data_IF_626498984680
#
_entry.id   IF_626498984680
#
_cell.length_a   1.000
_cell.length_b   1.000
_cell.length_c   1.000
_cell.angle_alpha   90.00
_cell.angle_beta   90.00
_cell.angle_gamma   90.00
#
_symmetry.space_group_name_H-M   'P 1'
#
loop_
_entity.id
_entity.type
_entity.pdbx_description
1 polymer ?
#
# COMPACT_ATOMS: atom_id res chain seq x y z
N UNK A 1 -29.84 5.22 31.69
CA UNK A 1 -29.38 6.34 31.86
C UNK A 1 -28.10 6.17 31.31
N UNK A 2 -27.11 6.98 30.64
CA UNK A 2 -26.06 6.72 30.26
C UNK A 2 -25.25 7.06 31.11
N UNK A 3 -24.51 6.55 31.66
CA UNK A 3 -23.39 7.25 33.21
C UNK A 3 -22.13 7.90 31.89
N UNK A 4 -22.24 8.17 30.95
CA UNK A 4 -20.96 8.98 30.02
C UNK A 4 -22.06 10.55 29.36
N UNK A 5 -23.18 10.31 29.63
CA UNK A 5 -23.61 12.13 29.23
C UNK A 5 -23.55 13.04 29.90
N UNK A 6 -23.71 12.33 31.92
CA UNK A 6 -23.62 13.04 32.75
C UNK A 6 -22.10 14.13 33.06
N UNK A 7 -21.30 13.52 32.92
CA UNK A 7 -19.88 13.95 33.00
C UNK A 7 -19.83 15.62 32.08
N UNK A 8 -20.52 15.32 30.71
CA UNK A 8 -20.67 16.65 30.34
C UNK A 8 -21.86 18.00 30.31
N UNK A 9 -22.35 17.50 31.23
CA UNK A 9 -23.42 19.12 31.79
C UNK A 9 -22.54 19.57 32.77
N UNK A 10 -21.69 19.41 33.46
CA UNK A 10 -21.20 19.96 34.23
C UNK A 10 -19.86 20.85 34.00
N UNK A 11 -19.55 21.30 32.87
CA UNK A 11 -18.34 21.94 32.83
C UNK A 11 -18.51 22.80 31.32
N UNK A 12 -18.61 24.43 31.45
CA UNK A 12 -18.19 25.10 30.27
C UNK A 12 -17.79 24.89 29.35
N UNK A 13 -17.83 23.95 28.37
CA UNK A 13 -16.84 23.89 27.72
C UNK A 13 -16.26 25.41 26.80
N UNK A 14 -14.99 24.99 26.80
CA UNK A 14 -14.33 25.99 25.87
C UNK A 14 -14.74 25.03 24.39
N UNK A 15 -15.02 25.64 23.46
CA UNK A 15 -15.51 25.37 21.69
C UNK A 15 -14.35 24.51 21.32
N UNK A 16 -13.72 23.35 21.76
CA UNK A 16 -12.58 22.45 21.22
C UNK A 16 -12.86 20.87 22.21
N UNK A 17 -13.31 19.97 20.88
CA UNK A 17 -13.22 18.73 21.21
C UNK A 17 -11.73 18.35 20.61
N UNK A 18 -10.92 18.35 21.58
CA UNK A 18 -9.58 17.25 21.39
C UNK A 18 -9.80 15.89 20.41
N UNK A 19 -10.04 15.91 19.50
CA UNK A 19 -9.31 14.81 18.58
C UNK A 19 -7.66 14.11 19.53
N UNK A 20 -7.91 12.85 20.22
CA UNK A 20 -6.58 12.28 20.05
C UNK A 20 -5.65 12.44 18.95
N UNK A 21 -4.42 12.40 19.42
CA UNK A 21 -3.50 12.39 18.77
C UNK A 21 -3.27 11.23 17.25
N UNK A 22 -3.76 11.35 16.20
CA UNK A 22 -3.83 10.30 15.45
C UNK A 22 -3.50 10.97 13.84
N UNK A 23 -3.02 9.58 13.02
CA UNK A 23 -2.57 9.70 11.79
C UNK A 23 -3.83 10.54 11.32
N UNK A 24 -3.75 11.90 10.13
CA UNK A 24 -4.61 12.51 9.62
C UNK A 24 -4.68 12.19 8.09
N UNK A 25 -3.84 11.52 7.15
CA UNK A 25 -3.59 11.48 6.15
C UNK A 25 -3.11 9.87 5.92
N UNK A 26 -2.94 9.23 4.80
CA UNK A 26 -2.42 8.40 4.44
C UNK A 26 -0.64 8.90 3.89
N UNK A 27 0.49 8.16 4.70
CA UNK A 27 1.63 8.36 4.40
C UNK A 27 2.15 7.37 3.09
N UNK A 28 1.93 6.49 2.94
CA UNK A 28 2.49 5.43 1.59
C UNK A 28 1.49 6.03 0.31
N UNK A 29 0.47 6.83 0.18
CA UNK A 29 -0.31 7.32 -0.80
C UNK A 29 0.87 7.86 -2.04
N UNK A 30 1.89 8.66 -1.01
CA UNK A 30 2.51 9.16 -2.14
C UNK A 30 3.70 8.38 -3.10
N UNK A 31 4.11 7.14 -2.03
CA UNK A 31 4.83 6.35 -2.48
C UNK A 31 4.30 5.55 -3.78
N UNK A 32 3.00 5.35 -3.82
CA UNK A 32 2.87 4.14 -5.38
C UNK A 32 2.01 5.07 -6.50
N UNK A 33 1.92 4.91 -7.56
CA UNK A 33 1.23 5.47 -8.60
C UNK A 33 -0.11 5.11 -8.55
N UNK A 34 -1.11 6.15 -8.96
CA UNK A 34 -2.51 6.42 -8.90
C UNK A 34 -2.69 6.25 -9.72
N UNK A 35 -3.47 4.95 -10.25
CA UNK A 35 -4.21 5.14 -11.36
C UNK A 35 -5.75 5.45 -10.88
N UNK A 36 -6.70 5.53 -12.55
CA UNK A 36 -8.19 5.46 -12.52
C UNK A 36 -9.12 4.57 -12.73
N UNK A 37 -9.75 4.05 -12.33
CA UNK A 37 -10.21 2.85 -12.07
C UNK A 37 -11.55 2.93 -12.29
N UNK A 38 -12.39 2.03 -13.57
CA UNK A 38 -13.96 1.87 -13.95
C UNK A 38 -14.38 0.73 -14.29
N UNK A 39 -14.75 0.07 -13.69
CA UNK A 39 -15.51 -1.32 -13.86
C UNK A 39 -15.06 -2.64 -12.13
N UNK A 40 -15.77 -3.47 -12.72
CA UNK A 40 -15.43 -4.72 -11.40
C UNK A 40 -13.98 -5.10 -11.55
N UNK A 41 -13.17 -5.52 -12.68
CA UNK A 41 -11.78 -6.34 -12.91
C UNK A 41 -10.93 -4.80 -12.79
N UNK A 42 -9.50 -4.89 -12.49
CA UNK A 42 -8.37 -4.59 -12.05
C UNK A 42 -7.74 -4.19 -13.42
N UNK A 43 -7.25 -3.11 -13.55
CA UNK A 43 -6.74 -2.43 -14.74
C UNK A 43 -5.18 -3.13 -14.53
N UNK A 44 -4.99 -4.37 -15.80
CA UNK A 44 -3.71 -5.24 -15.97
C UNK A 44 -2.71 -3.91 -16.47
N UNK A 45 -1.94 -3.87 -15.83
CA UNK A 45 -0.47 -3.51 -15.69
C UNK A 45 0.88 -4.54 -16.45
N UNK A 46 0.50 -4.22 -18.10
CA UNK A 46 1.39 -4.92 -18.51
C UNK A 46 3.20 -4.80 -18.28
N UNK A 47 3.73 -5.56 -18.21
CA UNK A 47 5.42 -5.75 -18.16
C UNK A 47 5.82 -6.55 -19.50
N UNK A 48 7.30 -5.58 -19.69
CA UNK A 48 7.80 -6.53 -20.39
C UNK A 48 9.39 -7.12 -20.16
N UNK A 49 9.49 -8.36 -20.10
CA UNK A 49 10.83 -8.93 -19.99
C UNK A 49 11.86 -7.92 -20.06
N UNK A 50 13.40 -8.14 -19.46
CA UNK A 50 14.08 -7.34 -20.46
C UNK A 50 15.29 -8.46 -21.72
N UNK A 51 15.81 -7.71 -22.28
CA UNK A 51 16.21 -8.32 -23.86
C UNK A 51 17.63 -8.23 -23.57
N UNK A 52 18.38 -9.08 -24.21
CA UNK A 52 19.76 -9.02 -24.28
C UNK A 52 20.23 -9.13 -25.94
N UNK A 53 20.91 -8.01 -26.03
CA UNK A 53 21.32 -7.76 -27.46
C UNK A 53 22.53 -8.70 -28.02
N UNK A 54 22.01 -9.38 -28.83
CA UNK A 54 22.87 -10.55 -29.76
C UNK A 54 24.42 -9.72 -30.71
N UNK A 55 25.21 -10.30 -30.32
CA UNK A 55 26.12 -9.60 -31.06
C UNK A 55 26.61 -10.14 -32.35
N UNK A 56 26.20 -9.69 -33.51
CA UNK A 56 26.85 -9.70 -34.98
C UNK A 56 28.39 -10.45 -34.85
N UNK A 57 28.12 -11.24 -35.15
CA UNK A 57 30.05 -12.18 -35.99
C UNK A 57 29.93 -12.30 -36.63
N UNK A 58 29.09 -12.10 -38.07
CA UNK A 58 29.01 -12.59 -39.44
C UNK A 58 28.88 -12.04 -40.45
N UNK A 59 28.70 -11.85 -41.46
CA UNK A 59 28.71 -10.18 -42.86
C UNK A 59 27.18 -10.80 -42.76
N UNK A 60 26.39 -11.77 -42.86
CA UNK A 60 25.10 -12.09 -43.49
C UNK A 60 24.42 -13.18 -42.16
N UNK A 61 24.46 -12.58 -41.27
CA UNK A 61 23.70 -13.64 -40.24
C UNK A 61 22.28 -13.97 -39.99
N UNK A 62 21.76 -15.04 -40.11
CA UNK A 62 20.18 -15.16 -39.95
C UNK A 62 19.79 -14.37 -39.43
N UNK A 63 18.71 -14.00 -39.26
CA UNK A 63 18.15 -12.96 -38.34
C UNK A 63 17.23 -13.91 -37.34
N UNK A 64 18.27 -13.76 -35.87
CA UNK A 64 17.40 -14.48 -34.78
C UNK A 64 16.44 -13.65 -34.08
N UNK A 65 14.79 -13.68 -34.14
CA UNK A 65 14.27 -12.78 -33.54
C UNK A 65 14.22 -12.89 -32.24
N UNK A 66 14.26 -11.51 -31.00
CA UNK A 66 14.33 -11.65 -29.99
C UNK A 66 13.46 -12.01 -29.59
N UNK A 67 12.29 -12.93 -29.02
CA UNK A 67 10.83 -12.82 -28.10
C UNK A 67 10.66 -12.59 -26.84
N UNK A 68 10.36 -11.30 -26.88
CA UNK A 68 10.26 -10.37 -25.66
C UNK A 68 9.08 -11.10 -25.43
N UNK A 69 9.41 -11.43 -23.63
CA UNK A 69 8.07 -12.25 -22.69
C UNK A 69 7.74 -11.02 -22.42
N UNK A 70 6.10 -10.69 -22.25
CA UNK A 70 5.14 -10.21 -21.46
C UNK A 70 4.48 -10.53 -20.94
N UNK A 71 4.30 -10.06 -19.41
CA UNK A 71 3.44 -10.91 -17.95
C UNK A 71 2.67 -9.25 -17.90
N UNK A 72 1.33 -9.76 -17.45
CA UNK A 72 0.50 -8.60 -17.23
C UNK A 72 -0.16 -8.84 -15.64
N UNK A 73 -0.01 -7.84 -15.01
CA UNK A 73 -0.29 -7.88 -13.39
C UNK A 73 -1.77 -7.39 -13.52
N UNK A 74 -2.81 -7.86 -12.34
CA UNK A 74 -4.28 -7.49 -12.05
C UNK A 74 -3.97 -6.89 -11.12
N UNK A 75 -4.81 -5.71 -11.11
CA UNK A 75 -5.21 -5.14 -9.85
C UNK A 75 -6.72 -5.51 -9.23
N UNK A 76 -7.00 -5.31 -8.36
CA UNK A 76 -8.43 -5.75 -7.83
C UNK A 76 -8.95 -4.95 -6.60
N UNK A 77 -10.16 -3.59 -7.18
CA UNK A 77 -10.12 -3.07 -5.79
C UNK A 77 -10.84 -3.56 -4.61
N UNK A 78 -10.27 -2.97 -3.44
CA UNK A 78 -11.23 -4.00 -1.98
C UNK A 78 -12.23 -2.38 -1.75
N UNK A 79 -12.90 -2.84 -1.10
CA UNK A 79 -14.43 -1.89 -0.92
C UNK A 79 -14.09 -1.42 0.67
N UNK A 80 -14.14 -0.57 1.20
CA UNK A 80 -14.45 -0.15 2.56
C UNK A 80 -15.13 1.02 3.08
N UNK A 81 -15.77 0.65 4.14
CA UNK A 81 -17.13 1.72 4.25
C UNK A 81 -16.54 1.73 5.69
N UNK A 82 -17.18 3.18 6.34
CA UNK A 82 -16.86 3.60 7.75
C UNK A 82 -18.28 4.03 7.99
N UNK A 83 -19.09 3.50 9.04
CA UNK A 83 -20.30 4.14 9.74
C UNK A 83 -20.26 4.25 11.32
N UNK A 84 -20.76 5.01 11.38
CA UNK A 84 -20.74 5.73 13.01
C UNK A 84 -22.60 6.24 12.93
N UNK A 85 -23.10 5.67 13.97
CA UNK A 85 -24.45 5.88 14.32
C UNK A 85 -24.52 7.07 15.64
N UNK A 86 -25.29 7.83 15.39
CA UNK A 86 -25.47 8.85 16.36
C UNK A 86 -27.12 9.29 16.85
N UNK A 87 -27.24 9.18 17.63
CA UNK A 87 -29.01 9.05 18.04
C UNK A 87 -29.56 10.20 18.08
N UNK A 88 -30.51 10.97 17.46
CA UNK A 88 -30.78 11.99 17.13
C UNK A 88 -31.22 12.85 18.38
N UNK A 89 -31.49 12.22 19.80
CA UNK A 89 -32.14 12.67 20.83
C UNK A 89 -30.56 12.93 21.76
N UNK A 90 -29.36 11.94 21.42
CA UNK A 90 -27.77 12.45 22.18
C UNK A 90 -27.25 13.79 21.38
N UNK A 91 -27.81 13.80 19.66
CA UNK A 91 -27.51 15.26 18.93
C UNK A 91 -28.38 16.72 19.90
N UNK A 92 -29.51 16.28 20.34
CA UNK A 92 -30.21 17.44 20.93
C UNK A 92 -29.63 17.72 22.57
N UNK A 93 -28.82 16.91 22.97
CA UNK A 93 -28.76 17.10 24.08
C UNK A 93 -26.77 17.47 24.50
N UNK A 94 -25.95 17.64 22.97
CA UNK A 94 -24.58 17.70 22.99
C UNK A 94 -24.96 19.34 22.60
N UNK A 95 -24.29 19.94 23.35
CA UNK A 95 -23.74 21.41 23.26
C UNK A 95 -23.47 21.83 21.90
N UNK A 96 -22.62 20.93 21.62
CA UNK A 96 -21.60 21.13 20.19
C UNK A 96 -21.82 20.06 19.26
N UNK A 97 -21.75 20.87 18.08
CA UNK A 97 -22.70 19.38 17.04
C UNK A 97 -20.97 18.75 17.22
N UNK A 98 -21.29 17.79 17.08
CA UNK A 98 -20.13 16.49 17.09
C UNK A 98 -19.67 16.04 15.75
N UNK A 99 -20.50 16.10 14.68
CA UNK A 99 -20.44 16.03 13.39
C UNK A 99 -19.22 16.08 12.74
N UNK A 100 -18.67 17.32 12.89
CA UNK A 100 -17.20 17.05 12.03
C UNK A 100 -16.38 16.70 12.54
N UNK A 101 -16.33 16.32 14.26
CA UNK A 101 -15.10 16.00 14.68
C UNK A 101 -15.71 14.04 14.34
N UNK A 102 -16.28 13.91 13.84
CA UNK A 102 -16.77 12.16 13.73
C UNK A 102 -16.16 12.06 12.43
N UNK A 103 -16.54 13.04 11.15
CA UNK A 103 -16.28 13.14 10.19
C UNK A 103 -14.69 12.84 10.06
N UNK A 104 -14.31 13.73 10.44
CA UNK A 104 -12.64 13.81 11.02
C UNK A 104 -12.05 12.29 11.49
N UNK A 105 -12.39 11.67 11.87
CA UNK A 105 -12.12 10.06 12.54
C UNK A 105 -12.52 9.51 11.97
N UNK A 106 -13.23 9.37 11.04
CA UNK A 106 -13.70 8.72 9.94
C UNK A 106 -12.53 8.59 8.78
N UNK A 107 -12.46 9.67 8.65
CA UNK A 107 -11.45 10.05 7.25
C UNK A 107 -9.87 9.61 7.85
N UNK A 108 -9.55 10.24 8.95
CA UNK A 108 -8.68 9.34 9.97
C UNK A 108 -8.45 7.95 9.46
N UNK A 109 -9.63 7.07 9.80
CA UNK A 109 -9.58 5.64 9.47
C UNK A 109 -9.18 5.32 8.37
N UNK A 110 -10.37 6.00 7.28
CA UNK A 110 -10.07 5.42 6.02
C UNK A 110 -8.53 5.64 5.60
N UNK A 111 -8.21 6.81 5.90
CA UNK A 111 -6.51 6.74 5.46
C UNK A 111 -5.47 5.91 6.09
N UNK A 112 -5.83 5.46 7.22
CA UNK A 112 -5.06 4.58 7.34
C UNK A 112 -5.60 2.48 6.93
N UNK A 113 -6.55 2.89 6.96
CA UNK A 113 -6.92 1.78 5.64
C UNK A 113 -6.18 1.53 4.74
N UNK A 114 -5.80 2.77 3.75
CA UNK A 114 -5.31 2.67 2.47
C UNK A 114 -3.93 2.34 2.92
N UNK A 115 -3.48 2.98 4.00
CA UNK A 115 -2.13 2.72 4.22
C UNK A 115 -1.80 1.08 4.67
N UNK A 116 -2.71 0.28 4.99
CA UNK A 116 -2.66 -0.91 5.87
C UNK A 116 -3.03 -2.00 4.50
N UNK A 117 -3.75 -1.47 3.78
CA UNK A 117 -3.63 -2.10 2.21
C UNK A 117 -2.49 -1.99 1.42
N UNK A 118 -1.38 -0.78 1.27
CA UNK A 118 -0.20 -0.57 0.53
C UNK A 118 0.59 -1.84 1.32
N UNK A 119 0.75 -1.39 2.46
CA UNK A 119 1.65 -2.93 3.46
C UNK A 119 1.48 -3.97 2.97
N UNK A 120 0.13 -4.33 3.34
CA UNK A 120 0.02 -5.41 3.01
C UNK A 120 0.14 -6.16 1.77
N UNK A 121 0.21 -5.33 0.54
CA UNK A 121 0.22 -5.67 -1.17
C UNK A 121 1.77 -5.97 -1.08
N UNK A 122 2.55 -5.60 -0.03
CA UNK A 122 4.19 -6.14 -0.24
C UNK A 122 3.96 -7.51 0.17
N UNK A 123 3.58 -7.95 0.77
CA UNK A 123 3.50 -9.40 1.35
C UNK A 123 2.80 -10.49 0.43
N UNK A 124 1.64 -9.78 -0.46
CA UNK A 124 0.54 -10.51 -1.25
C UNK A 124 0.97 -11.09 -2.18
N UNK A 125 0.19 -12.18 -2.80
CA UNK A 125 0.38 -12.71 -4.16
C UNK A 125 -0.14 -11.92 -5.15
N UNK A 126 0.84 -11.31 -5.99
CA UNK A 126 0.33 -11.02 -7.60
C UNK A 126 -0.27 -11.81 -8.21
N UNK A 127 -1.64 -11.20 -8.88
CA UNK A 127 -2.39 -12.01 -10.07
C UNK A 127 -1.87 -11.59 -11.41
N UNK A 128 -1.50 -12.54 -12.08
CA UNK A 128 -0.63 -12.66 -13.15
C UNK A 128 -1.59 -13.05 -14.28
N UNK A 129 -1.34 -13.31 -15.66
CA UNK A 129 -1.65 -13.84 -16.28
C UNK A 129 -2.85 -13.32 -17.57
N UNK A 130 -3.17 -14.04 -18.00
CA UNK A 130 -4.13 -13.28 -19.00
C UNK A 130 -5.75 -12.79 -18.26
N UNK A 131 -5.88 -13.66 -17.65
CA UNK A 131 -7.33 -13.10 -17.01
C UNK A 131 -6.82 -13.42 -15.57
N UNK A 132 -5.74 -12.60 -14.77
CA UNK A 132 -5.35 -12.63 -13.62
C UNK A 132 -6.01 -13.89 -12.32
N UNK A 133 -6.11 -14.86 -13.02
CA UNK A 133 -6.36 -16.46 -12.12
C UNK A 133 -5.23 -16.71 -11.80
N UNK A 134 -4.09 -16.68 -12.10
CA UNK A 134 -2.61 -17.05 -11.57
C UNK A 134 -2.31 -16.61 -10.43
N UNK A 135 -1.83 -17.03 -9.66
CA UNK A 135 -1.26 -16.38 -8.50
C UNK A 135 0.29 -16.39 -8.83
N UNK A 136 1.06 -15.44 -8.06
CA UNK A 136 2.60 -15.28 -8.24
C UNK A 136 3.46 -14.72 -6.77
N UNK A 137 3.65 -15.40 -5.96
CA UNK A 137 4.34 -15.23 -4.84
C UNK A 137 5.48 -14.00 -5.07
N UNK A 138 6.32 -12.96 -4.04
CA UNK A 138 7.13 -12.52 -4.08
C UNK A 138 8.14 -13.43 -4.66
N UNK A 139 9.45 -13.38 -5.08
CA UNK A 139 10.65 -14.33 -5.35
C UNK A 139 11.31 -14.45 -4.17
N UNK A 140 12.04 -15.57 -3.15
CA UNK A 140 12.74 -15.43 -2.57
C UNK A 140 14.29 -15.18 -2.64
N UNK A 141 14.74 -15.34 -4.08
CA UNK A 141 15.83 -14.55 -4.15
C UNK A 141 16.10 -12.82 -4.16
N UNK A 142 14.78 -11.87 -3.99
CA UNK A 142 14.48 -10.65 -3.88
C UNK A 142 13.85 -10.37 -2.20
N UNK A 143 14.18 -11.69 -1.72
CA UNK A 143 13.38 -10.92 -0.03
C UNK A 143 15.01 -11.09 0.97
N UNK A 144 15.21 -10.38 1.77
CA UNK A 144 16.19 -10.01 2.54
C UNK A 144 16.09 -11.26 3.66
N UNK A 145 16.82 -12.37 4.38
CA UNK A 145 16.84 -12.91 5.69
C UNK A 145 16.15 -12.39 6.44
N UNK A 146 15.73 -12.54 7.64
CA UNK A 146 15.08 -12.21 8.61
C UNK A 146 16.24 -12.13 10.02
N UNK A 147 17.51 -13.22 9.61
CA UNK A 147 18.70 -13.44 10.26
C UNK A 147 20.06 -12.89 9.60
N UNK A 148 19.37 -11.87 8.67
CA UNK A 148 20.34 -11.59 7.88
C UNK A 148 21.38 -10.66 8.70
N UNK A 149 22.85 -10.82 9.11
CA UNK A 149 24.21 -9.88 9.71
C UNK A 149 24.00 -10.83 11.10
N UNK A 150 23.44 -11.68 11.24
CA UNK A 150 22.87 -11.94 12.92
C UNK A 150 22.70 -13.57 13.20
N UNK A 151 22.68 -14.15 14.15
CA UNK A 151 22.70 -16.42 14.44
C UNK A 151 20.74 -16.32 14.41
N UNK A 152 19.86 -15.30 14.87
CA UNK A 152 18.81 -15.18 14.54
C UNK A 152 18.03 -14.08 14.20
N UNK A 153 16.72 -14.53 13.68
CA UNK A 153 15.98 -13.11 13.67
C UNK A 153 15.71 -11.97 14.55
N UNK A 154 16.25 -10.95 13.63
CA UNK A 154 16.53 -9.63 14.70
C UNK A 154 15.53 -8.74 13.72
N UNK A 155 15.89 -7.35 14.33
CA UNK A 155 14.74 -6.25 13.65
C UNK A 155 15.86 -5.56 12.64
N UNK A 156 15.61 -4.38 11.79
CA UNK A 156 16.01 -4.10 10.90
C UNK A 156 17.85 -3.57 11.24
N UNK A 157 18.67 -4.35 10.57
CA UNK A 157 20.14 -3.43 10.93
C UNK A 157 20.91 -3.31 9.85
N UNK A 158 22.13 -2.67 9.96
CA UNK A 158 22.74 -2.47 8.35
C UNK A 158 23.26 -3.39 7.64
N UNK A 159 23.40 -4.59 8.12
CA UNK A 159 23.96 -5.88 7.23
C UNK A 159 22.68 -5.99 5.91
N UNK A 160 21.25 -5.91 6.77
CA UNK A 160 19.68 -6.14 6.27
C UNK A 160 19.38 -5.14 4.45
N UNK A 161 20.30 -3.87 5.05
CA UNK A 161 20.01 -2.53 4.48
C UNK A 161 20.80 -2.46 3.08
N UNK A 162 22.40 -3.17 3.57
CA UNK A 162 23.52 -3.58 2.28
C UNK A 162 23.09 -4.62 1.81
N UNK A 163 22.77 -5.82 2.13
CA UNK A 163 21.70 -6.87 1.32
C UNK A 163 20.59 -6.28 0.25
N UNK A 164 20.13 -5.59 0.98
CA UNK A 164 18.27 -4.94 0.19
C UNK A 164 19.27 -4.13 -1.40
N UNK A 165 19.74 -3.34 -0.72
CA UNK A 165 20.85 -2.61 -1.30
C UNK A 165 21.49 -3.18 -2.71
N UNK A 166 22.14 -4.79 -2.22
CA UNK A 166 22.82 -5.07 -3.26
C UNK A 166 22.05 -5.94 -4.17
N UNK A 167 20.71 -6.51 -3.83
CA UNK A 167 19.77 -7.04 -4.47
C UNK A 167 18.95 -6.07 -5.36
N UNK A 168 18.76 -4.69 -4.80
CA UNK A 168 18.28 -3.73 -5.73
C UNK A 168 18.78 -3.52 -7.07
N UNK A 169 20.37 -3.35 -6.97
CA UNK A 169 21.40 -3.10 -8.01
C UNK A 169 21.64 -4.22 -8.65
N UNK A 170 21.55 -5.67 -8.29
CA UNK A 170 21.74 -6.89 -8.98
C UNK A 170 21.01 -7.36 -10.00
N UNK A 171 19.71 -6.71 -9.96
CA UNK A 171 18.14 -6.78 -10.46
C UNK A 171 18.02 -5.63 -11.27
N UNK A 172 18.72 -4.16 -11.54
CA UNK A 172 18.83 -3.03 -12.04
C UNK A 172 17.44 -2.17 -11.88
N UNK A 173 17.01 -2.65 -10.66
CA UNK A 173 16.01 -1.96 -10.13
C UNK A 173 16.11 -0.55 -9.61
N UNK A 174 17.66 0.10 -9.68
CA UNK A 174 17.85 1.46 -9.37
C UNK A 174 19.07 1.92 -10.07
N UNK A 175 18.94 2.84 -11.32
CA UNK A 175 20.35 3.38 -11.28
C UNK A 175 20.33 4.85 -10.50
N UNK A 176 22.04 4.30 -9.92
CA UNK A 176 22.16 5.78 -9.24
C UNK A 176 22.78 7.12 -10.06
N UNK A 177 22.56 6.70 -11.06
CA UNK A 177 22.88 8.03 -12.33
C UNK A 177 21.77 8.87 -12.55
N UNK A 178 20.53 8.33 -12.20
CA UNK A 178 19.10 8.65 -12.83
C UNK A 178 18.92 9.51 -11.62
#
# INVERSE_FOLDING_TARGET
MSQFVTTHYVQQYTTNVQLLSQQRGSRFRQAVSVGQYTGKQGVPVDQFAPTVASKRTTRYPSLTPADTQTDRRWVFPVDYDWNDLIDSVDKLRMLIDPQSSYVMNGTAAMNRAIDDEIIGSFFATAKTGADGSTSTSFPASQQVSASEGASAATGMNVEKLKAAIQIILGNEGWDPSS
#
